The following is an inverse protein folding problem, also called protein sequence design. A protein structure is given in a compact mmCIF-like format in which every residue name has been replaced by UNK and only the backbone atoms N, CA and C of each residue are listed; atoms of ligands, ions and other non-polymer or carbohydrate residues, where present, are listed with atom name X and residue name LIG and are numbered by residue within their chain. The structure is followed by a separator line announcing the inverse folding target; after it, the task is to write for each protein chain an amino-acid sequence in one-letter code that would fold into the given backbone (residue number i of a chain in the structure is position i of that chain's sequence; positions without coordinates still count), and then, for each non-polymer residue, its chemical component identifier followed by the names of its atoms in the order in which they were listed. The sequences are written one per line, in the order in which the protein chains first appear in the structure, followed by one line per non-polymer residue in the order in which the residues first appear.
data_IF_550459169734
#
_entry.id   IF_550459169734
#
_cell.length_a   1.000
_cell.length_b   1.000
_cell.length_c   1.000
_cell.angle_alpha   90.00
_cell.angle_beta   90.00
_cell.angle_gamma   90.00
#
_symmetry.space_group_name_H-M   'P 1'
#
loop_
_entity.id
_entity.type
_entity.pdbx_description
1 polymer ?
#
# COMPACT_ATOMS: atom_id res chain seq x y z
N UNK A 1 46.63 -1.96 37.08
CA UNK A 1 45.26 -2.27 36.80
C UNK A 1 44.50 -1.95 35.57
N UNK A 2 44.44 -2.67 34.94
CA UNK A 2 42.90 -2.86 34.21
C UNK A 2 41.74 -2.36 34.88
N UNK A 3 40.65 -1.54 33.77
CA UNK A 3 40.51 -1.30 32.51
C UNK A 3 39.90 -0.12 31.97
N UNK A 4 39.41 0.38 31.03
CA UNK A 4 39.07 -0.20 29.74
C UNK A 4 39.31 0.66 28.49
N UNK A 5 38.91 0.77 27.45
CA UNK A 5 38.50 1.48 25.77
C UNK A 5 36.90 2.22 26.29
N UNK A 6 37.20 3.64 26.34
CA UNK A 6 35.68 4.13 25.58
C UNK A 6 35.19 4.15 24.55
N UNK A 7 34.48 3.22 23.84
CA UNK A 7 33.68 2.32 22.91
C UNK A 7 33.69 3.74 21.63
N UNK A 8 33.94 2.84 20.70
CA UNK A 8 33.58 3.82 19.21
C UNK A 8 32.52 4.47 18.77
N UNK A 9 32.76 5.70 18.41
CA UNK A 9 31.41 6.69 18.07
C UNK A 9 30.18 5.95 17.76
N UNK A 10 29.50 5.81 19.06
CA UNK A 10 27.88 5.35 18.83
C UNK A 10 27.07 6.06 17.79
N UNK A 11 26.51 5.64 17.18
CA UNK A 11 25.82 6.10 16.07
C UNK A 11 24.59 7.39 16.73
N UNK A 12 24.70 8.66 16.38
CA UNK A 12 24.34 9.90 16.69
C UNK A 12 22.97 9.35 17.69
N UNK A 13 23.20 9.60 18.39
CA UNK A 13 21.76 9.81 19.44
C UNK A 13 21.05 10.96 19.08
N UNK A 14 20.04 10.99 19.04
CA UNK A 14 19.21 11.78 18.46
C UNK A 14 18.21 12.77 19.70
N UNK A 15 19.12 13.32 20.05
CA UNK A 15 18.63 14.19 21.72
C UNK A 15 17.36 14.92 21.73
N UNK A 16 16.30 14.02 21.04
CA UNK A 16 15.03 15.30 20.78
C UNK A 16 13.81 13.81 21.09
N UNK A 17 14.36 12.73 21.52
CA UNK A 17 13.27 11.20 22.17
C UNK A 17 12.36 11.07 20.66
N UNK A 18 13.01 11.66 19.26
CA UNK A 18 11.94 10.46 18.08
C UNK A 18 12.60 9.75 17.87
N UNK A 19 11.20 8.67 17.61
CA UNK A 19 11.40 7.12 17.55
C UNK A 19 11.70 7.57 15.16
N UNK A 20 12.61 6.67 15.09
CA UNK A 20 13.56 6.87 13.43
C UNK A 20 12.10 6.75 12.68
N UNK A 21 11.32 7.15 11.91
CA UNK A 21 10.51 7.15 11.09
C UNK A 21 10.54 5.61 10.25
N UNK A 22 9.27 4.68 10.65
CA UNK A 22 9.37 3.58 9.79
C UNK A 22 9.51 3.74 8.55
N UNK A 23 10.27 2.63 7.07
CA UNK A 23 10.02 3.47 5.96
C UNK A 23 8.80 3.43 5.44
N UNK A 24 8.92 4.10 4.59
CA UNK A 24 7.51 4.53 4.24
C UNK A 24 7.53 4.18 2.65
N UNK A 25 6.93 2.80 2.63
CA UNK A 25 7.04 2.10 1.66
C UNK A 25 5.74 2.92 0.55
N UNK A 26 5.98 3.91 -0.28
CA UNK A 26 4.81 4.49 -0.94
C UNK A 26 3.86 3.64 -1.79
N UNK A 27 3.02 3.37 -1.52
CA UNK A 27 2.28 2.39 -2.75
C UNK A 27 2.47 2.33 -3.81
N UNK A 28 2.56 1.54 -4.80
CA UNK A 28 2.55 2.18 -6.64
C UNK A 28 1.13 3.04 -7.10
N UNK A 29 1.65 3.47 -8.08
CA UNK A 29 0.28 4.68 -8.21
C UNK A 29 -0.69 3.63 -8.27
N UNK A 30 -2.31 4.04 -7.80
CA UNK A 30 -3.23 2.76 -8.10
C UNK A 30 -4.10 3.64 -9.15
N UNK A 31 -4.40 2.66 -10.34
CA UNK A 31 -4.85 3.31 -11.25
C UNK A 31 -6.34 3.09 -11.73
N UNK A 32 -6.82 2.11 -10.53
CA UNK A 32 -8.45 2.20 -10.26
C UNK A 32 -9.25 3.10 -9.93
N UNK A 33 -9.41 4.04 -9.39
CA UNK A 33 -9.91 4.73 -8.91
C UNK A 33 -10.34 5.59 -10.27
N UNK A 34 -9.02 6.06 -11.46
CA UNK A 34 -9.94 6.75 -12.41
C UNK A 34 -10.92 5.80 -13.41
N UNK A 35 -10.47 5.09 -13.49
CA UNK A 35 -11.21 3.27 -14.46
C UNK A 35 -12.97 3.56 -13.55
N UNK A 36 -12.99 3.70 -11.92
CA UNK A 36 -14.14 3.65 -11.38
C UNK A 36 -14.85 5.20 -11.67
N UNK A 37 -13.80 5.83 -11.95
CA UNK A 37 -15.33 7.55 -11.69
C UNK A 37 -15.49 7.40 -13.16
N UNK A 38 -14.47 6.92 -14.36
CA UNK A 38 -15.14 7.09 -16.05
C UNK A 38 -16.17 6.02 -15.96
N UNK A 39 -16.38 4.95 -15.12
CA UNK A 39 -17.53 3.81 -14.91
C UNK A 39 -18.71 4.70 -14.68
N UNK A 40 -18.66 5.48 -13.41
CA UNK A 40 -19.83 5.94 -13.05
C UNK A 40 -20.88 7.33 -14.11
N UNK A 41 -19.55 7.71 -14.45
CA UNK A 41 -20.54 8.75 -15.64
C UNK A 41 -21.07 8.53 -17.27
N UNK A 42 -20.14 7.35 -17.20
CA UNK A 42 -20.50 6.47 -18.46
C UNK A 42 -22.35 6.16 -18.00
N UNK A 43 -21.88 5.24 -16.80
CA UNK A 43 -23.36 4.91 -16.29
C UNK A 43 -24.07 5.66 -15.78
N UNK A 44 -23.92 7.28 -15.87
CA UNK A 44 -25.09 7.78 -15.16
C UNK A 44 -25.50 8.98 -16.60
N UNK A 45 -24.60 9.03 -17.41
CA UNK A 45 -25.20 9.58 -18.86
C UNK A 45 -25.81 8.20 -19.99
N UNK A 46 -25.36 6.91 -19.86
CA UNK A 46 -25.70 6.20 -20.25
C UNK A 46 -27.30 5.44 -20.81
N UNK A 47 -27.52 5.59 -19.62
CA UNK A 47 -29.29 5.56 -19.94
C UNK A 47 -30.10 6.33 -20.71
N UNK A 48 -29.64 7.48 -20.75
CA UNK A 48 -29.88 9.07 -21.76
C UNK A 48 -30.14 8.57 -22.74
N UNK A 49 -29.15 7.62 -23.24
CA UNK A 49 -28.63 7.74 -24.37
C UNK A 49 -28.28 6.19 -25.50
N UNK A 50 -28.11 5.45 -25.09
CA UNK A 50 -28.50 3.74 -25.28
C UNK A 50 -28.85 3.13 -24.08
N UNK A 51 -29.55 1.59 -23.88
CA UNK A 51 -29.35 1.27 -22.92
C UNK A 51 -27.55 0.01 -23.34
N UNK A 52 -27.09 0.23 -24.70
CA UNK A 52 -26.29 -0.33 -24.45
C UNK A 52 -24.75 0.05 -23.56
N UNK A 53 -24.52 1.59 -23.70
CA UNK A 53 -23.90 2.05 -23.14
C UNK A 53 -24.05 2.18 -21.92
N UNK A 54 -25.53 2.09 -21.39
CA UNK A 54 -25.23 1.83 -19.50
C UNK A 54 -24.96 0.42 -19.05
N UNK A 55 -24.96 -0.75 -20.66
CA UNK A 55 -24.61 -2.13 -19.82
C UNK A 55 -23.36 -2.25 -19.81
N UNK A 56 -22.58 -1.14 -20.87
CA UNK A 56 -21.31 -1.17 -20.73
C UNK A 56 -20.30 -0.75 -19.69
N UNK A 57 -21.32 0.78 -19.40
CA UNK A 57 -20.96 1.63 -18.43
C UNK A 57 -20.94 0.49 -16.73
N UNK A 58 -21.93 0.05 -16.68
CA UNK A 58 -21.96 -1.56 -15.89
C UNK A 58 -20.99 -2.24 -15.24
N UNK A 59 -20.27 -2.87 -16.47
CA UNK A 59 -19.42 -3.69 -16.48
C UNK A 59 -17.86 -3.33 -16.14
N UNK A 60 -18.12 -1.59 -16.62
CA UNK A 60 -16.30 -1.02 -16.56
C UNK A 60 -16.38 -1.25 -14.85
N UNK A 61 -18.09 -0.42 -14.10
CA UNK A 61 -17.69 0.00 -12.75
C UNK A 61 -17.45 -1.75 -11.62
N UNK A 62 -18.41 -2.41 -12.57
CA UNK A 62 -17.85 -4.30 -11.36
C UNK A 62 -16.40 -4.64 -12.10
N UNK A 63 -16.05 -4.05 -13.30
CA UNK A 63 -14.12 -4.57 -13.52
C UNK A 63 -13.69 -3.97 -12.34
N UNK A 64 -13.70 -2.28 -12.13
CA UNK A 64 -12.82 -1.13 -11.77
C UNK A 64 -12.90 -1.85 -10.25
N UNK A 65 -14.33 -1.89 -9.67
CA UNK A 65 -14.45 -2.48 -8.34
C UNK A 65 -13.12 -4.34 -8.18
N UNK A 66 -13.46 -4.98 -8.82
CA UNK A 66 -12.56 -6.12 -8.96
C UNK A 66 -11.19 -6.19 -8.87
N UNK A 67 -10.90 -5.30 -9.69
CA UNK A 67 -9.57 -4.65 -9.56
C UNK A 67 -8.58 -3.94 -8.67
N UNK A 68 -9.98 -2.74 -8.09
CA UNK A 68 -9.30 -2.26 -7.10
C UNK A 68 -9.63 -3.03 -5.60
N UNK A 69 -10.20 -3.75 -5.69
CA UNK A 69 -10.29 -4.66 -4.20
C UNK A 69 -9.30 -5.76 -4.45
N UNK A 70 -8.84 -6.41 -5.56
CA UNK A 70 -7.58 -7.44 -5.28
C UNK A 70 -6.35 -6.17 -5.11
N UNK A 71 -5.97 -5.43 -5.56
CA UNK A 71 -4.91 -4.49 -4.60
C UNK A 71 -4.88 -4.06 -3.54
N UNK A 72 -6.00 -3.70 -3.04
CA UNK A 72 -6.33 -3.80 -0.97
C UNK A 72 -6.05 -4.64 -0.59
N UNK A 73 -6.52 -6.32 -1.50
CA UNK A 73 -6.41 -7.38 -0.60
C UNK A 73 -4.90 -8.00 -0.67
N UNK A 74 -4.11 -7.68 -1.78
CA UNK A 74 -2.99 -7.87 -2.07
C UNK A 74 -2.03 -7.39 -0.69
N UNK A 75 -2.31 -5.60 -0.81
CA UNK A 75 -1.06 -4.81 0.49
C UNK A 75 -1.42 -5.06 2.02
N UNK A 76 -2.37 -5.68 1.60
CA UNK A 76 -2.73 -6.36 3.36
C UNK A 76 -1.90 -7.88 3.37
N UNK A 77 -1.89 -8.57 2.19
CA UNK A 77 -0.95 -9.67 2.38
C UNK A 77 0.64 -9.42 2.50
N UNK A 78 1.07 -8.52 2.03
CA UNK A 78 2.31 -8.20 1.72
C UNK A 78 2.61 -7.53 3.45
N UNK A 79 2.03 -6.54 4.12
CA UNK A 79 2.48 -6.36 5.51
C UNK A 79 2.35 -7.75 6.21
N UNK A 80 1.41 -8.57 5.98
CA UNK A 80 0.83 -9.65 7.39
C UNK A 80 2.35 -10.55 6.90
N UNK A 81 3.21 -10.71 5.73
CA UNK A 81 4.48 -11.31 5.54
C UNK A 81 5.76 -10.92 5.80
N UNK A 82 5.97 -9.54 5.67
CA UNK A 82 6.90 -8.75 6.41
C UNK A 82 7.40 -8.34 7.76
N UNK A 83 6.10 -8.48 8.63
CA UNK A 83 6.65 -9.15 10.27
C UNK A 83 6.68 -10.71 9.96
N UNK A 84 6.71 -11.59 9.39
CA UNK A 84 6.81 -13.08 9.17
C UNK A 84 8.45 -13.36 9.28
N UNK A 85 8.89 -12.58 8.30
CA UNK A 85 10.53 -12.71 7.98
C UNK A 85 11.34 -12.06 8.79
N UNK A 86 11.28 -10.94 9.54
CA UNK A 86 11.88 -9.96 10.32
C UNK A 86 11.99 -11.16 11.42
N UNK A 87 11.26 -11.82 12.38
CA UNK A 87 11.33 -12.50 13.31
C UNK A 87 12.27 -13.76 12.91
N UNK A 88 12.41 -14.17 11.80
CA UNK A 88 13.09 -15.64 10.99
C UNK A 88 14.49 -15.33 11.06
N UNK A 89 14.84 -13.92 11.40
CA UNK A 89 16.31 -13.53 11.24
C UNK A 89 16.91 -13.25 12.62
N UNK A 90 16.42 -13.31 13.45
CA UNK A 90 16.84 -12.68 14.65
C UNK A 90 16.94 -13.75 15.89
N UNK A 91 16.74 -14.97 15.40
CA UNK A 91 16.63 -16.15 16.19
C UNK A 91 17.94 -16.97 15.68
N UNK A 92 18.77 -16.63 15.00
CA UNK A 92 20.05 -17.32 14.89
C UNK A 92 21.39 -16.55 15.08
N UNK A 93 21.66 -15.56 16.27
CA UNK A 93 23.07 -15.08 16.96
C UNK A 93 22.86 -15.36 18.11
#
# INVERSE_FOLDING_TARGET
MSYETPQQPSAPVDKTGWSKPLPEIIPPPTFAPVFFSAGIVFTAWGPLTSWILSAVGLGLIILALRVWLGELRADWKKTAQASKTSTSSSSHE
#
